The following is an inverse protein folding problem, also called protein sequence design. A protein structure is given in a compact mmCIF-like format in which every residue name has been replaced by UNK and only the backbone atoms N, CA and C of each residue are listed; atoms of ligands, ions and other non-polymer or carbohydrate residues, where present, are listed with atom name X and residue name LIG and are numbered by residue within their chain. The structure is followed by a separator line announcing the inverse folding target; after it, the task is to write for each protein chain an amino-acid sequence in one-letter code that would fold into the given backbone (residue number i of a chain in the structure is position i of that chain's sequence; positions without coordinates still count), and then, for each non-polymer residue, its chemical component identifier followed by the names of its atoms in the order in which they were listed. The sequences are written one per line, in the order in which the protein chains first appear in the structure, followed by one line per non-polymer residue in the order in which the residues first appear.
data_IF_447726266757
#
_entry.id   IF_447726266757
#
_cell.length_a   1.000
_cell.length_b   1.000
_cell.length_c   1.000
_cell.angle_alpha   90.00
_cell.angle_beta   90.00
_cell.angle_gamma   90.00
#
_symmetry.space_group_name_H-M   'P 1'
#
loop_
_entity.id
_entity.type
_entity.pdbx_description
1 polymer ?
#
# COMPACT_ATOMS: atom_id res chain seq x y z
N UNK A 1 -8.46 -12.06 13.83
CA UNK A 1 -7.98 -11.67 12.66
C UNK A 1 -7.21 -10.46 12.90
N UNK A 2 -5.80 -10.37 12.59
CA UNK A 2 -4.95 -9.09 12.55
C UNK A 2 -5.83 -8.03 11.54
N UNK A 3 -5.69 -6.96 11.84
CA UNK A 3 -6.80 -6.23 10.63
C UNK A 3 -5.41 -5.30 10.14
N UNK A 4 -5.41 -5.39 8.50
CA UNK A 4 -4.47 -4.97 7.95
C UNK A 4 -5.03 -3.99 6.65
N UNK A 5 -4.40 -2.74 6.91
CA UNK A 5 -4.58 -1.13 6.15
C UNK A 5 -3.33 -1.68 5.17
N UNK A 6 -4.03 -1.24 3.50
CA UNK A 6 -2.80 -0.69 2.52
C UNK A 6 -3.16 0.10 2.00
N UNK A 7 -2.15 1.56 2.08
CA UNK A 7 -2.39 2.64 2.06
C UNK A 7 -1.37 3.30 0.78
N UNK A 8 -1.49 3.77 -0.52
CA UNK A 8 -1.09 4.20 -1.37
C UNK A 8 -2.07 5.78 -1.47
N UNK A 9 -0.02 6.56 -1.24
CA UNK A 9 -1.00 8.09 -1.69
C UNK A 9 0.34 8.17 -2.86
N UNK A 10 -1.15 8.56 -3.88
CA UNK A 10 -0.25 9.29 -5.13
C UNK A 10 0.45 11.26 -5.29
N UNK A 11 1.36 11.33 -4.96
CA UNK A 11 1.47 12.87 -4.78
C UNK A 11 1.73 13.43 -5.71
N UNK A 12 1.45 14.67 -6.11
CA UNK A 12 1.91 15.36 -7.39
C UNK A 12 2.56 16.30 -7.25
N UNK A 13 3.36 17.32 -7.09
CA UNK A 13 3.83 18.69 -6.48
C UNK A 13 4.17 19.45 -8.08
N UNK A 14 3.50 20.74 -7.68
CA UNK A 14 3.58 21.87 -8.89
C UNK A 14 5.43 21.57 -9.44
N UNK A 15 6.17 21.45 -8.45
CA UNK A 15 7.58 22.04 -8.33
C UNK A 15 8.23 20.63 -8.10
N UNK A 16 9.46 20.08 -8.56
CA UNK A 16 10.00 18.37 -8.07
C UNK A 16 11.03 19.01 -6.59
N UNK A 17 11.37 20.19 -6.24
CA UNK A 17 11.79 20.65 -5.18
C UNK A 17 10.80 20.67 -4.35
N UNK A 18 9.68 20.81 -3.88
CA UNK A 18 8.63 20.31 -3.14
C UNK A 18 8.75 19.11 -2.35
N UNK A 19 9.51 19.26 -1.05
CA UNK A 19 9.30 18.47 0.25
C UNK A 19 7.82 17.42 -0.03
N UNK A 20 7.78 16.13 -0.57
CA UNK A 20 6.59 15.88 -0.01
C UNK A 20 6.56 14.32 1.84
N UNK A 21 5.89 14.86 2.55
CA UNK A 21 6.43 13.91 3.41
C UNK A 21 5.18 13.07 3.83
N UNK A 22 5.05 12.31 4.17
CA UNK A 22 3.84 11.21 4.79
C UNK A 22 4.34 11.01 5.95
N UNK A 23 2.94 11.49 6.41
CA UNK A 23 3.36 11.42 8.55
C UNK A 23 2.16 10.35 9.07
N UNK A 24 2.74 9.73 10.36
CA UNK A 24 2.10 8.85 11.01
C UNK A 24 2.67 9.31 12.22
N UNK A 25 1.57 9.73 13.41
CA UNK A 25 1.49 9.68 14.90
C UNK A 25 1.16 8.68 15.53
N UNK A 26 2.09 8.76 16.37
CA UNK A 26 2.17 8.12 17.54
C UNK A 26 1.95 8.15 19.17
N UNK A 27 1.45 7.75 19.98
CA UNK A 27 1.40 8.25 21.14
C UNK A 27 2.33 7.87 21.99
N UNK A 28 3.05 6.77 21.44
CA UNK A 28 4.44 6.33 22.28
C UNK A 28 5.49 6.75 21.60
N UNK A 29 6.89 6.54 22.06
CA UNK A 29 8.08 6.65 20.66
C UNK A 29 8.44 5.37 20.09
N UNK A 30 7.89 5.43 18.88
CA UNK A 30 8.03 3.93 18.27
C UNK A 30 9.84 3.55 17.88
N UNK A 31 9.80 2.59 17.63
CA UNK A 31 10.88 1.68 17.46
C UNK A 31 10.76 1.87 15.58
N UNK A 32 12.09 2.03 14.81
CA UNK A 32 12.09 2.30 13.35
C UNK A 32 13.26 0.72 12.70
N UNK A 33 13.31 0.11 12.34
CA UNK A 33 14.24 -0.86 12.14
C UNK A 33 13.70 -1.37 10.72
N UNK A 34 14.71 -1.70 9.82
CA UNK A 34 14.52 -1.68 8.46
C UNK A 34 13.24 -2.00 7.79
N UNK A 35 12.99 -0.69 8.05
CA UNK A 35 12.01 0.30 6.69
C UNK A 35 10.65 -0.27 7.17
N UNK A 36 10.85 -0.70 8.64
CA UNK A 36 9.54 -1.04 9.90
C UNK A 36 9.47 0.23 10.86
N UNK A 37 8.08 0.43 11.24
CA UNK A 37 8.22 1.37 12.65
C UNK A 37 7.26 0.31 13.29
N UNK A 38 7.35 0.16 14.43
CA UNK A 38 6.82 -0.16 15.92
C UNK A 38 6.45 1.00 16.51
N UNK A 39 5.17 1.00 16.79
CA UNK A 39 4.51 1.48 17.39
C UNK A 39 3.65 0.73 18.70
N UNK A 40 3.73 0.56 19.78
CA UNK A 40 3.50 -0.04 20.75
C UNK A 40 2.85 0.57 22.10
N UNK A 41 1.55 0.02 22.69
CA UNK A 41 1.02 0.32 23.50
C UNK A 41 0.64 -0.33 24.51
N UNK A 42 1.24 -1.08 25.91
CA UNK A 42 0.80 -1.65 26.89
C UNK A 42 0.41 -0.81 28.03
N UNK A 43 0.42 0.68 28.09
CA UNK A 43 -0.52 1.08 29.20
C UNK A 43 -1.68 1.13 30.07
N UNK A 44 -1.99 1.03 31.00
CA UNK A 44 -3.30 0.91 31.19
C UNK A 44 -4.18 0.05 30.68
N UNK A 45 -3.51 -1.22 30.50
CA UNK A 45 -4.11 -2.55 30.47
C UNK A 45 -4.36 -2.53 28.52
N UNK A 46 -3.62 -1.81 28.36
CA UNK A 46 -3.67 -1.86 26.77
C UNK A 46 -2.78 -3.23 26.51
N UNK A 47 -3.06 -3.85 25.12
CA UNK A 47 -1.88 -4.81 24.62
C UNK A 47 -1.90 -4.74 23.42
N UNK A 48 -1.42 -3.28 22.73
CA UNK A 48 -1.52 -3.67 21.03
C UNK A 48 -0.09 -2.60 20.66
N UNK A 49 -0.42 -3.45 19.46
CA UNK A 49 1.12 -2.99 18.28
C UNK A 49 0.77 -2.42 16.96
N UNK A 50 0.90 -1.48 16.75
CA UNK A 50 0.99 -1.22 15.11
C UNK A 50 2.59 -1.54 14.52
N UNK A 51 2.25 -2.24 13.58
CA UNK A 51 3.49 -2.81 12.66
C UNK A 51 3.10 -2.03 11.41
N UNK A 52 3.90 -0.65 11.04
CA UNK A 52 3.80 -0.54 9.40
C UNK A 52 5.18 -0.69 8.71
N UNK A 53 4.66 -1.24 7.64
CA UNK A 53 5.80 -1.66 6.74
C UNK A 53 5.92 -0.59 5.59
N UNK A 54 6.77 0.05 5.45
CA UNK A 54 7.24 1.19 4.42
C UNK A 54 7.78 0.23 3.04
N UNK A 55 6.61 0.27 2.26
CA UNK A 55 7.20 0.21 0.95
C UNK A 55 7.48 0.60 -0.15
N UNK A 56 7.02 1.69 -0.20
CA UNK A 56 7.36 3.12 -1.38
C UNK A 56 7.57 4.50 -0.56
N UNK A 57 8.20 5.13 -0.17
CA UNK A 57 9.61 4.70 -1.69
C UNK A 57 10.57 3.59 -1.21
N UNK A 58 11.10 3.44 -2.19
CA UNK A 58 12.18 2.34 -1.98
C UNK A 58 13.03 2.54 -1.04
N UNK A 59 13.92 1.89 -0.35
CA UNK A 59 14.39 2.39 0.82
C UNK A 59 15.62 2.58 0.60
N UNK A 60 16.39 2.70 -0.50
CA UNK A 60 16.97 3.34 -0.89
C UNK A 60 17.39 4.39 -0.95
N UNK A 61 15.77 5.04 -1.58
CA UNK A 61 15.01 6.34 -1.25
C UNK A 61 14.42 6.94 -0.52
N UNK A 62 14.07 5.89 0.45
CA UNK A 62 13.18 6.42 1.25
C UNK A 62 14.24 7.05 2.80
N UNK A 63 14.34 8.53 3.29
CA UNK A 63 14.09 9.22 4.21
C UNK A 63 13.00 8.60 5.11
N UNK A 64 13.41 8.40 7.02
CA UNK A 64 12.35 8.26 7.80
C UNK A 64 13.05 8.97 8.55
N UNK A 65 12.53 9.74 9.38
CA UNK A 65 12.75 10.85 10.06
C UNK A 65 12.27 10.70 11.95
N UNK A 66 12.22 11.08 12.85
CA UNK A 66 11.83 10.79 14.29
C UNK A 66 11.46 12.10 14.92
N UNK A 67 10.53 12.95 15.22
CA UNK A 67 9.84 13.95 15.70
C UNK A 67 9.36 13.68 16.99
N UNK A 68 9.80 14.17 18.10
CA UNK A 68 8.57 14.28 19.05
C UNK A 68 9.70 14.11 20.19
N UNK A 69 9.17 13.42 21.70
CA UNK A 69 10.07 13.62 22.84
C UNK A 69 9.50 14.99 24.04
N UNK A 70 10.36 15.17 24.86
CA UNK A 70 10.51 16.21 25.97
C UNK A 70 10.74 17.58 24.99
N UNK A 71 10.17 18.58 25.29
CA UNK A 71 9.97 19.93 24.49
C UNK A 71 9.99 19.67 22.92
N UNK A 72 9.52 18.84 22.06
CA UNK A 72 9.64 18.49 20.75
C UNK A 72 7.73 17.97 20.47
N UNK A 73 7.18 17.28 21.25
CA UNK A 73 6.24 16.73 20.78
C UNK A 73 5.00 17.28 20.36
N UNK A 74 4.96 18.23 19.31
CA UNK A 74 4.49 18.90 19.08
C UNK A 74 5.11 20.17 17.89
N UNK A 75 6.51 19.38 17.88
CA UNK A 75 7.01 20.45 17.05
C UNK A 75 7.14 21.02 15.61
N UNK A 76 6.95 21.80 15.01
CA UNK A 76 6.66 22.75 13.40
C UNK A 76 7.85 23.61 13.69
N UNK A 77 8.14 23.32 12.32
CA UNK A 77 8.90 24.68 11.82
C UNK A 77 9.64 25.61 12.45
N UNK A 78 10.51 24.82 13.74
CA UNK A 78 11.18 25.25 14.85
C UNK A 78 10.74 25.89 16.33
N UNK A 79 8.70 25.31 16.37
CA UNK A 79 8.09 25.98 17.62
C UNK A 79 7.80 24.50 17.74
N UNK A 80 7.51 24.45 19.19
CA UNK A 80 6.80 23.49 19.67
C UNK A 80 5.40 23.62 20.36
N UNK A 81 4.39 23.53 19.65
CA UNK A 81 3.18 24.01 19.91
C UNK A 81 2.23 23.30 21.00
N UNK A 82 1.82 24.25 21.70
CA UNK A 82 1.09 23.88 23.09
C UNK A 82 -0.18 22.74 22.69
N UNK A 83 -0.51 22.29 23.63
CA UNK A 83 -2.08 20.79 22.84
C UNK A 83 -2.72 21.45 24.73
N UNK A 84 -3.82 21.53 24.46
CA UNK A 84 -5.07 21.60 25.76
C UNK A 84 -5.64 20.19 25.98
N UNK A 85 -4.97 19.03 25.08
CA UNK A 85 -5.43 17.65 25.33
C UNK A 85 -4.16 16.88 25.38
N UNK A 86 -3.76 16.23 26.62
CA UNK A 86 -2.59 16.05 26.83
C UNK A 86 -2.00 14.46 27.14
N UNK A 87 -3.19 13.54 27.51
CA UNK A 87 -3.31 11.97 28.05
C UNK A 87 -2.98 11.21 26.61
N UNK A 88 -4.46 11.61 25.95
CA UNK A 88 -3.73 10.26 24.81
C UNK A 88 -3.34 10.88 23.16
N UNK A 89 -2.57 12.34 22.95
CA UNK A 89 -2.53 12.93 22.28
C UNK A 89 -1.01 12.32 21.51
N UNK A 90 -0.93 12.34 20.16
CA UNK A 90 0.47 11.64 19.46
C UNK A 90 1.72 12.83 19.74
N UNK A 91 2.49 12.08 20.76
CA UNK A 91 3.58 12.94 21.07
C UNK A 91 5.04 12.83 20.18
N UNK A 92 4.66 11.83 19.30
CA UNK A 92 5.76 11.66 18.21
C UNK A 92 5.01 11.14 16.88
N UNK A 93 6.03 11.88 16.04
CA UNK A 93 5.45 12.23 14.75
C UNK A 93 6.74 10.99 13.66
N UNK A 94 6.59 10.43 13.20
CA UNK A 94 7.61 9.37 11.73
C UNK A 94 7.17 9.99 10.98
N UNK A 95 8.43 10.87 10.07
CA UNK A 95 8.04 11.63 9.01
C UNK A 95 9.06 10.55 8.09
N UNK A 96 8.27 10.26 6.39
CA UNK A 96 8.54 9.50 5.67
C UNK A 96 8.61 10.63 4.48
N UNK A 97 9.58 10.79 3.31
CA UNK A 97 10.25 11.21 2.67
C UNK A 97 11.35 10.72 1.83
N UNK A 98 10.66 11.14 0.02
CA UNK A 98 11.81 10.45 -0.77
C UNK A 98 12.91 11.59 -0.54
N UNK A 99 14.18 10.44 -0.77
CA UNK A 99 15.43 11.25 -0.79
C UNK A 99 15.94 12.23 -1.80
N UNK A 100 15.25 11.58 -3.48
CA UNK A 100 15.56 12.33 -4.37
C UNK A 100 14.11 13.55 -5.18
N UNK A 101 14.49 14.46 -4.97
CA UNK A 101 13.77 15.45 -5.65
C UNK A 101 12.66 14.68 -7.08
N UNK A 102 11.33 14.87 -6.82
CA UNK A 102 10.82 14.55 -7.88
C UNK A 102 9.22 15.38 -8.02
N UNK A 103 8.64 15.35 -9.00
CA UNK A 103 7.22 16.10 -9.37
C UNK A 103 6.23 15.29 -8.91
N UNK A 104 6.72 13.25 -9.19
CA UNK A 104 5.70 12.66 -8.67
C UNK A 104 6.47 11.40 -7.65
N UNK A 105 5.60 11.70 -6.68
CA UNK A 105 5.95 10.45 -5.28
C UNK A 105 4.56 9.43 -4.91
N UNK A 106 5.15 7.99 -4.88
CA UNK A 106 4.30 7.08 -4.33
C UNK A 106 4.81 6.82 -3.25
N UNK A 107 3.85 6.91 -2.09
CA UNK A 107 4.05 6.48 -0.67
C UNK A 107 3.25 5.22 -0.68
N UNK A 108 3.65 4.04 -0.38
CA UNK A 108 2.77 2.69 -0.17
C UNK A 108 3.31 1.99 1.16
N UNK A 109 2.20 2.07 2.03
CA UNK A 109 2.43 1.71 3.53
C UNK A 109 1.51 0.52 3.95
N UNK A 110 1.98 -0.36 4.28
CA UNK A 110 1.08 -1.60 5.23
C UNK A 110 1.08 -1.39 6.59
N UNK A 111 -0.21 -1.42 7.13
CA UNK A 111 -0.54 -0.65 8.82
C UNK A 111 -1.00 -2.44 9.38
N UNK A 112 -0.20 -3.07 9.98
CA UNK A 112 -1.07 -4.29 10.62
C UNK A 112 -1.37 -3.96 12.11
N UNK A 113 -2.29 -4.00 12.68
CA UNK A 113 -2.49 -3.79 14.04
C UNK A 113 -2.84 -5.05 14.79
N UNK A 114 -2.38 -5.74 15.96
CA UNK A 114 -1.76 -6.83 16.29
C UNK A 114 -1.94 -6.56 18.04
N UNK A 115 -1.67 -7.59 18.87
CA UNK A 115 -1.46 -7.65 20.43
C UNK A 115 -0.16 -7.69 20.22
N UNK A 116 0.82 -7.38 21.28
CA UNK A 116 2.33 -6.96 21.62
C UNK A 116 3.19 -8.23 20.87
N UNK A 117 2.68 -9.30 21.53
CA UNK A 117 3.11 -10.53 21.66
C UNK A 117 3.22 -11.55 19.94
N UNK A 118 2.30 -10.89 19.49
CA UNK A 118 2.02 -11.43 17.99
C UNK A 118 3.19 -10.89 16.79
N UNK A 119 3.33 -11.84 15.80
CA UNK A 119 4.35 -11.38 14.66
C UNK A 119 3.56 -10.99 13.57
N UNK A 120 3.94 -10.07 12.91
CA UNK A 120 3.30 -9.62 12.08
C UNK A 120 3.45 -10.78 10.37
N UNK A 121 2.27 -10.81 9.57
CA UNK A 121 2.03 -11.31 8.53
C UNK A 121 3.40 -10.77 7.46
N UNK A 122 4.03 -11.81 6.61
CA UNK A 122 4.73 -11.36 5.88
C UNK A 122 4.50 -10.76 4.46
N UNK A 123 5.27 -9.67 4.14
CA UNK A 123 4.33 -8.55 3.31
C UNK A 123 5.50 -9.32 1.63
N UNK A 124 5.14 -9.20 0.59
CA UNK A 124 5.79 -9.36 -0.17
C UNK A 124 5.26 -8.40 -1.36
N UNK A 125 6.16 -7.18 -1.78
CA UNK A 125 5.73 -6.53 -3.28
C UNK A 125 6.15 -6.95 -4.58
N UNK A 126 5.64 -6.88 -5.32
CA UNK A 126 5.76 -6.59 -6.67
C UNK A 126 5.13 -5.46 -7.67
N UNK A 127 5.76 -5.75 -8.99
CA UNK A 127 5.07 -4.36 -10.12
C UNK A 127 4.69 -5.51 -10.82
N UNK A 128 3.55 -5.15 -11.87
CA UNK A 128 3.22 -5.72 -12.92
C UNK A 128 4.20 -5.34 -14.46
N UNK A 129 4.13 -6.09 -15.30
CA UNK A 129 4.96 -6.43 -16.00
C UNK A 129 5.41 -5.22 -16.95
N UNK A 130 4.33 -4.66 -16.89
CA UNK A 130 4.27 -2.81 -17.66
C UNK A 130 4.83 -1.96 -16.57
N UNK A 131 5.09 -2.26 -15.12
CA UNK A 131 5.09 -1.14 -14.40
C UNK A 131 4.30 0.17 -14.11
N UNK A 132 2.75 -0.34 -14.03
CA UNK A 132 1.94 0.51 -14.12
C UNK A 132 1.31 0.38 -12.97
N UNK A 133 1.60 -1.02 -12.21
CA UNK A 133 0.71 -1.84 -10.84
C UNK A 133 1.80 -1.97 -10.22
N UNK A 134 1.55 -1.73 -8.52
CA UNK A 134 1.90 -2.13 -7.70
C UNK A 134 1.35 -3.28 -7.09
N UNK A 135 2.08 -4.53 -6.92
CA UNK A 135 0.77 -5.21 -6.12
C UNK A 135 1.78 -6.08 -4.72
N UNK A 136 0.78 -5.30 -3.35
CA UNK A 136 1.15 -6.25 -2.24
C UNK A 136 -0.09 -7.44 -1.79
N UNK A 137 1.07 -9.00 -1.57
CA UNK A 137 0.78 -9.83 -1.27
C UNK A 137 0.52 -9.70 0.33
N UNK A 138 -0.18 -9.90 0.80
CA UNK A 138 -0.44 -10.66 2.46
C UNK A 138 -1.53 -11.51 3.17
N UNK A 139 -1.02 -12.42 3.52
CA UNK A 139 -1.86 -13.80 3.77
C UNK A 139 -2.09 -14.37 2.57
N UNK A 140 -3.47 -14.39 2.36
CA UNK A 140 -4.10 -14.63 1.53
C UNK A 140 -4.81 -14.02 0.65
N UNK A 141 -4.35 -12.38 0.54
CA UNK A 141 -4.56 -11.80 -0.12
C UNK A 141 -3.40 -11.08 -1.24
N UNK A 142 -4.17 -10.67 -2.41
CA UNK A 142 -3.08 -9.98 -3.32
C UNK A 142 -4.12 -8.42 -3.75
N UNK A 143 -3.34 -7.13 -3.07
CA UNK A 143 -3.91 -6.12 -4.03
C UNK A 143 -3.30 -5.54 -4.62
N UNK A 144 -3.34 -5.05 -5.79
CA UNK A 144 -2.92 -4.07 -7.04
C UNK A 144 -3.69 -3.06 -7.06
N UNK A 145 -2.71 -1.78 -6.79
CA UNK A 145 -3.14 -0.50 -7.16
C UNK A 145 -1.99 0.22 -8.07
N UNK A 146 -2.81 1.11 -8.89
CA UNK A 146 -2.29 1.63 -9.92
C UNK A 146 -1.14 2.83 -9.39
N UNK A 147 -0.23 2.94 -9.73
CA UNK A 147 1.03 3.65 -9.21
C UNK A 147 0.58 5.10 -9.99
N UNK A 148 -0.19 5.24 -10.99
CA UNK A 148 -0.52 6.43 -11.75
C UNK A 148 -1.69 6.88 -11.50
N UNK A 149 -2.05 8.35 -11.32
CA UNK A 149 -3.71 8.58 -11.71
C UNK A 149 -4.06 8.53 -12.73
N UNK A 150 -5.49 8.51 -12.47
CA UNK A 150 -6.22 8.25 -13.45
C UNK A 150 -7.01 6.89 -13.03
N UNK A 151 -7.79 6.01 -14.44
CA UNK A 151 -8.43 5.05 -14.65
C UNK A 151 -7.51 4.23 -15.71
N UNK A 152 -7.06 3.13 -15.08
CA UNK A 152 -6.81 2.09 -16.73
C UNK A 152 -7.86 0.87 -16.85
N UNK A 153 -7.23 1.07 -18.79
CA UNK A 153 -8.50 0.42 -19.63
C UNK A 153 -7.13 -0.42 -19.82
N UNK A 154 -6.12 -0.72 -20.22
CA UNK A 154 -5.32 -1.63 -20.58
C UNK A 154 -4.52 -3.06 -19.87
N UNK A 155 -4.51 -3.63 -20.10
CA UNK A 155 -3.65 -5.11 -19.91
C UNK A 155 -2.90 -5.13 -18.53
N UNK A 156 -3.38 -5.86 -17.91
CA UNK A 156 -2.16 -6.00 -16.50
C UNK A 156 -1.76 -7.25 -16.46
N UNK A 157 -0.39 -7.52 -16.32
CA UNK A 157 0.10 -8.87 -15.79
C UNK A 157 0.91 -8.59 -14.97
N UNK A 158 0.27 -9.30 -13.63
CA UNK A 158 1.05 -9.72 -12.41
C UNK A 158 1.95 -11.08 -11.98
N UNK A 159 3.01 -10.98 -11.85
CA UNK A 159 3.84 -12.51 -11.36
C UNK A 159 2.98 -12.62 -10.22
N UNK A 160 2.82 -13.71 -10.22
CA UNK A 160 2.40 -14.26 -8.51
C UNK A 160 2.95 -15.66 -8.20
N UNK A 161 3.32 -15.48 -7.01
CA UNK A 161 4.27 -17.33 -6.71
C UNK A 161 3.44 -18.19 -7.08
N UNK A 162 3.75 -19.50 -7.32
CA UNK A 162 3.02 -20.83 -7.58
C UNK A 162 2.97 -21.37 -5.76
N UNK A 163 1.27 -21.55 -5.66
CA UNK A 163 1.63 -22.67 -4.17
C UNK A 163 -0.26 -23.28 -4.19
N UNK A 164 -0.23 -23.90 -3.61
CA UNK A 164 -1.72 -24.57 -3.41
C UNK A 164 -2.89 -23.78 -2.84
N UNK A 165 -2.59 -22.79 -2.31
CA UNK A 165 -3.51 -22.00 -1.66
C UNK A 165 -4.43 -21.00 -3.22
N UNK A 166 -5.90 -20.74 -2.41
CA UNK A 166 -6.91 -19.87 -2.83
C UNK A 166 -6.42 -18.48 -2.35
N UNK A 167 -6.38 -17.59 -3.22
CA UNK A 167 -6.18 -15.91 -3.06
C UNK A 167 -6.98 -15.04 -3.36
N UNK A 168 -7.44 -14.33 -2.72
CA UNK A 168 -8.29 -13.10 -3.21
C UNK A 168 -7.62 -12.17 -3.77
N UNK A 169 -8.02 -11.81 -4.72
CA UNK A 169 -7.48 -10.74 -5.88
C UNK A 169 -8.43 -9.59 -5.55
N UNK A 170 -7.32 -8.31 -5.73
CA UNK A 170 -8.16 -6.95 -5.23
C UNK A 170 -7.81 -5.90 -6.45
N UNK A 171 -7.89 -5.46 -7.28
CA UNK A 171 -7.34 -4.50 -8.22
C UNK A 171 -8.32 -3.24 -7.85
N UNK A 172 -7.39 -2.22 -8.26
CA UNK A 172 -8.48 -0.71 -8.23
C UNK A 172 -8.05 0.22 -9.58
N UNK A 173 -8.21 1.28 -9.46
CA UNK A 173 -7.90 1.98 -10.40
C UNK A 173 -8.21 1.52 -12.11
N UNK A 174 -9.33 0.58 -12.06
CA UNK A 174 -9.95 0.19 -13.62
C UNK A 174 -10.89 0.64 -14.05
N UNK A 175 -11.02 0.80 -15.11
CA UNK A 175 -12.25 1.07 -16.20
C UNK A 175 -13.15 0.36 -15.35
N UNK A 176 -14.66 0.66 -15.45
CA UNK A 176 -15.52 0.01 -15.16
C UNK A 176 -16.20 -0.72 -16.15
N UNK A 177 -16.82 -2.41 -15.73
CA UNK A 177 -17.19 -3.06 -16.91
C UNK A 177 -16.92 -4.27 -16.81
N UNK A 178 -16.45 -5.16 -17.87
CA UNK A 178 -16.45 -6.91 -17.82
C UNK A 178 -15.03 -6.71 -18.12
N UNK A 179 -14.15 -7.52 -17.47
CA UNK A 179 -12.58 -7.82 -17.97
C UNK A 179 -12.63 -9.81 -17.84
N UNK A 180 -11.70 -9.75 -18.43
CA UNK A 180 -11.15 -11.14 -18.86
C UNK A 180 -10.05 -11.47 -18.47
N UNK A 181 -10.29 -12.29 -16.89
CA UNK A 181 -9.30 -12.77 -16.24
C UNK A 181 -8.52 -14.18 -16.63
N UNK A 182 -7.13 -14.55 -16.57
CA UNK A 182 -6.35 -15.65 -17.13
C UNK A 182 -5.76 -15.71 -16.26
N UNK A 183 -5.22 -16.99 -15.88
CA UNK A 183 -4.54 -17.56 -14.30
C UNK A 183 -4.09 -18.90 -14.99
N UNK A 184 -3.23 -19.22 -16.02
CA UNK A 184 -2.53 -19.90 -16.62
C UNK A 184 -3.52 -20.62 -17.56
N UNK A 185 -4.14 -21.10 -17.71
CA UNK A 185 -5.45 -22.46 -17.84
C UNK A 185 -6.68 -21.74 -17.87
N UNK A 186 -6.82 -21.55 -16.54
CA UNK A 186 -8.41 -20.82 -16.06
C UNK A 186 -8.40 -19.60 -16.91
N UNK A 187 -9.67 -19.66 -17.08
CA UNK A 187 -10.22 -17.95 -18.05
C UNK A 187 -11.36 -17.78 -17.34
N UNK A 188 -11.97 -16.81 -17.14
CA UNK A 188 -13.05 -16.37 -16.89
C UNK A 188 -13.08 -14.82 -16.75
N UNK A 189 -14.66 -14.19 -16.70
CA UNK A 189 -15.09 -12.78 -16.26
C UNK A 189 -15.20 -12.49 -15.45
N UNK A 190 -14.60 -10.92 -14.82
CA UNK A 190 -14.97 -10.58 -14.12
C UNK A 190 -16.08 -8.51 -14.24
N UNK A 191 -16.64 -8.69 -13.55
CA UNK A 191 -16.89 -6.99 -13.49
C UNK A 191 -16.19 -6.31 -12.43
N UNK A 192 -15.88 -5.46 -13.07
CA UNK A 192 -15.33 -3.95 -11.53
C UNK A 192 -16.28 -3.29 -11.70
N UNK A 193 -16.21 -3.00 -10.65
CA UNK A 193 -17.24 -2.12 -9.85
C UNK A 193 -17.35 -0.39 -10.60
N UNK A 194 -18.19 0.30 -10.45
CA UNK A 194 -18.21 1.89 -11.16
C UNK A 194 -17.27 2.48 -10.57
N UNK A 195 -16.77 2.20 -9.35
CA UNK A 195 -15.22 2.75 -8.66
C UNK A 195 -14.66 2.17 -9.49
N UNK A 196 -14.10 1.14 -10.58
CA UNK A 196 -12.67 0.96 -10.85
C UNK A 196 -12.28 -0.20 -10.02
N UNK A 197 -13.04 -1.43 -8.94
CA UNK A 197 -12.07 -1.72 -8.00
C UNK A 197 -12.95 -3.46 -8.92
N UNK A 198 -12.24 -4.11 -9.06
CA UNK A 198 -12.14 -5.41 -9.34
C UNK A 198 -11.62 -6.50 -8.59
N UNK A 199 -12.78 -7.34 -7.84
CA UNK A 199 -12.37 -8.35 -6.63
C UNK A 199 -12.60 -9.99 -7.09
N UNK A 200 -11.78 -10.88 -7.31
CA UNK A 200 -11.96 -12.56 -7.36
C UNK A 200 -11.27 -13.73 -6.78
N UNK A 201 -11.36 -14.98 -6.74
CA UNK A 201 -10.39 -15.36 -5.99
C UNK A 201 -9.97 -16.04 -6.86
N UNK A 202 -8.56 -16.78 -7.01
CA UNK A 202 -7.93 -17.65 -8.26
C UNK A 202 -7.19 -18.78 -7.50
N UNK A 203 -6.65 -20.25 -7.76
CA UNK A 203 -6.17 -20.93 -7.03
C UNK A 203 -4.48 -20.40 -7.90
N UNK A 204 -3.52 -20.79 -7.01
CA UNK A 204 -2.38 -20.12 -7.33
C UNK A 204 -0.91 -21.40 -8.06
N UNK A 205 -1.96 -22.08 -8.55
CA UNK A 205 -1.25 -23.01 -9.69
C UNK A 205 -0.27 -22.85 -11.11
N UNK A 206 -0.23 -21.77 -10.81
CA UNK A 206 0.29 -20.81 -12.44
C UNK A 206 1.30 -19.79 -11.58
N UNK A 207 2.03 -18.95 -12.66
CA UNK A 207 3.13 -18.16 -12.03
C UNK A 207 2.52 -16.62 -12.14
N UNK A 208 1.87 -16.52 -13.10
CA UNK A 208 1.56 -15.71 -13.86
C UNK A 208 0.10 -15.08 -13.50
N UNK A 209 -0.70 -13.97 -13.49
CA UNK A 209 -1.97 -13.69 -13.75
C UNK A 209 -2.37 -12.35 -14.60
N UNK A 210 -3.20 -12.75 -15.77
CA UNK A 210 -2.90 -11.57 -16.76
C UNK A 210 -4.60 -11.60 -16.99
N UNK A 211 -4.77 -9.70 -16.99
CA UNK A 211 -6.43 -9.23 -16.59
C UNK A 211 -6.50 -8.18 -17.98
N UNK A 212 -7.45 -8.28 -18.96
CA UNK A 212 -7.59 -7.17 -20.13
C UNK A 212 -8.88 -7.11 -19.73
N UNK A 213 -9.04 -5.74 -20.32
CA UNK A 213 -10.55 -5.31 -20.89
C UNK A 213 -11.50 -5.95 -21.91
N UNK A 214 -12.65 -6.79 -21.74
CA UNK A 214 -13.23 -7.61 -22.60
C UNK A 214 -13.89 -6.56 -23.78
N UNK A 215 -13.80 -5.48 -23.71
CA UNK A 215 -13.93 -4.81 -24.96
C UNK A 215 -13.14 -4.79 -25.68
N UNK A 216 -11.89 -5.24 -25.54
CA UNK A 216 -10.88 -5.01 -26.75
C UNK A 216 -10.75 -6.28 -27.40
N UNK A 217 -11.01 -7.64 -26.84
CA UNK A 217 -11.05 -8.82 -26.80
C UNK A 217 -12.26 -8.54 -28.36
N UNK A 218 -14.04 -8.02 -28.03
CA UNK A 218 -14.43 -8.06 -29.75
C UNK A 218 -14.35 -7.14 -30.33
N UNK A 219 -13.74 -5.99 -30.71
CA UNK A 219 -12.44 -5.39 -31.50
C UNK A 219 -11.84 -6.51 -32.10
N UNK A 220 -10.93 -6.94 -31.60
CA UNK A 220 -10.04 -7.98 -32.47
C UNK A 220 -10.79 -9.12 -33.25
N UNK A 221 -12.04 -9.30 -32.35
CA UNK A 221 -12.70 -10.72 -33.53
C UNK A 221 -13.71 -9.96 -34.43
N UNK A 222 -14.31 -8.97 -34.24
CA UNK A 222 -14.70 -8.54 -35.19
C UNK A 222 -13.93 -7.93 -36.63
N UNK A 223 -12.94 -7.63 -36.61
CA UNK A 223 -11.78 -7.77 -37.29
C UNK A 223 -11.23 -8.81 -38.52
N UNK A 224 -11.47 -10.06 -37.90
CA UNK A 224 -11.04 -11.35 -39.02
C UNK A 224 -12.44 -11.21 -39.38
#
# INVERSE_FOLDING_TARGET
MPGSLIVLDRVISSNPSFKKTWLLHTQHKPEIKGGMIFSTNTQRGRNGKLVTTVLLPESDNADITLVGGSGKEYWVDGYNYGTVSQEDAGRWRVELSPKKASKVDNFLNVLQVMEVNKTPMKIKKSYSKEGKYVAVEIGNNIVAQNLALGINDEEITLSIGKDSKLYKVIITDLKGGLWNVQCGLEKFTVKASVNGVLAFEVGRRYSYLQIKDSYVDQIEMSLL
#
